data_IF_292732066177
#
_entry.id   IF_292732066177
#
_cell.length_a   1.000
_cell.length_b   1.000
_cell.length_c   1.000
_cell.angle_alpha   90.00
_cell.angle_beta   90.00
_cell.angle_gamma   90.00
#
_symmetry.space_group_name_H-M   'P 1'
#
loop_
_entity.id
_entity.type
_entity.pdbx_description
1 polymer ?
#
# COMPACT_ATOMS: atom_id res chain seq x y z
N UNK A 1 35.69 2.24 -23.54
CA UNK A 1 35.45 2.16 -22.39
C UNK A 1 35.50 3.12 -21.68
N UNK A 2 34.90 3.87 -21.32
CA UNK A 2 35.47 5.23 -20.76
C UNK A 2 35.10 5.32 -19.34
N UNK A 3 36.01 4.99 -18.23
CA UNK A 3 36.62 4.52 -17.00
C UNK A 3 36.46 6.44 -16.07
N UNK A 4 35.53 6.80 -15.96
CA UNK A 4 35.25 8.15 -14.90
C UNK A 4 35.75 8.42 -13.98
N UNK A 5 36.59 7.34 -12.96
CA UNK A 5 37.14 7.35 -12.19
C UNK A 5 38.55 6.51 -11.91
N UNK A 6 39.18 7.34 -11.77
CA UNK A 6 40.70 6.57 -11.44
C UNK A 6 40.78 6.87 -9.69
N UNK A 7 41.78 5.80 -9.33
CA UNK A 7 42.06 6.19 -8.01
C UNK A 7 40.87 7.30 -6.54
N UNK A 8 39.97 6.58 -6.50
CA UNK A 8 39.15 7.01 -5.41
C UNK A 8 39.33 7.02 -4.07
N UNK A 9 40.29 7.47 -3.14
CA UNK A 9 40.59 7.20 -1.94
C UNK A 9 39.54 8.19 -1.01
N UNK A 10 38.64 7.23 -0.89
CA UNK A 10 37.61 7.89 -0.06
C UNK A 10 37.51 7.19 1.22
N UNK A 11 37.64 8.22 2.45
CA UNK A 11 37.86 7.61 3.96
C UNK A 11 36.79 7.13 4.47
N UNK A 12 35.89 6.43 4.09
CA UNK A 12 34.58 5.87 4.51
C UNK A 12 34.40 5.98 5.95
N UNK A 13 35.15 5.68 6.64
CA UNK A 13 35.93 5.60 8.35
C UNK A 13 35.32 6.60 8.78
N UNK A 14 35.65 7.59 8.50
CA UNK A 14 35.76 8.88 8.70
C UNK A 14 34.72 9.59 8.35
N UNK A 15 34.05 9.39 7.66
CA UNK A 15 32.61 9.68 7.34
C UNK A 15 31.12 8.92 8.05
N UNK A 16 31.53 7.71 8.08
CA UNK A 16 30.69 7.22 9.02
C UNK A 16 29.49 7.50 10.01
N UNK A 17 30.43 8.44 11.14
CA UNK A 17 29.13 9.38 12.15
C UNK A 17 28.06 10.12 11.31
N UNK A 18 28.26 10.67 9.86
CA UNK A 18 28.06 11.58 9.05
C UNK A 18 26.37 10.94 8.47
N UNK A 19 27.02 9.77 7.75
CA UNK A 19 26.14 9.03 7.83
C UNK A 19 25.23 8.25 7.85
N UNK A 20 25.69 7.53 9.44
CA UNK A 20 24.74 6.68 10.24
C UNK A 20 23.66 7.93 10.84
N UNK A 21 24.43 9.24 11.10
CA UNK A 21 23.50 10.75 11.55
C UNK A 21 22.03 11.00 10.49
N UNK A 22 22.85 10.89 9.27
CA UNK A 22 21.45 11.16 8.11
C UNK A 22 20.57 9.71 7.90
N UNK A 23 21.28 8.77 8.12
CA UNK A 23 20.14 8.16 8.34
C UNK A 23 19.53 7.14 9.10
N UNK A 24 19.97 7.85 10.41
CA UNK A 24 19.18 7.90 11.67
C UNK A 24 17.81 8.74 11.36
N UNK A 25 18.32 9.64 11.06
CA UNK A 25 17.22 11.02 10.89
C UNK A 25 16.39 10.92 10.08
N UNK A 26 16.62 10.73 8.69
CA UNK A 26 15.29 9.97 7.51
C UNK A 26 15.02 8.84 8.44
N UNK A 27 15.11 7.93 8.94
CA UNK A 27 14.44 6.49 9.63
C UNK A 27 13.46 7.39 10.80
N UNK A 28 13.85 8.06 11.70
CA UNK A 28 12.93 8.35 12.80
C UNK A 28 12.19 9.68 11.89
N UNK A 29 12.24 10.38 11.15
CA UNK A 29 11.54 11.25 10.23
C UNK A 29 10.47 10.38 9.58
N UNK A 30 10.83 8.99 8.90
CA UNK A 30 9.79 8.51 8.46
C UNK A 30 8.74 7.72 9.44
N UNK A 31 9.03 7.61 10.89
CA UNK A 31 8.34 6.95 12.02
C UNK A 31 7.78 7.94 12.18
N UNK A 32 7.86 9.68 12.83
CA UNK A 32 7.53 10.72 13.05
C UNK A 32 6.61 10.78 12.11
N UNK A 33 6.25 10.50 11.02
CA UNK A 33 5.41 10.70 9.56
C UNK A 33 4.51 9.59 9.93
N UNK A 34 4.68 9.02 10.16
CA UNK A 34 3.73 7.32 10.44
C UNK A 34 2.85 7.73 11.75
N UNK A 35 3.27 8.00 12.47
CA UNK A 35 2.70 8.32 13.78
C UNK A 35 1.95 9.43 13.59
N UNK A 36 2.33 10.43 13.22
CA UNK A 36 1.61 11.82 12.87
C UNK A 36 0.07 11.73 12.29
N UNK A 37 0.17 11.15 10.59
CA UNK A 37 -1.04 10.49 9.93
C UNK A 37 -1.58 9.37 10.99
N UNK A 38 -1.43 8.79 11.54
CA UNK A 38 -1.93 7.70 12.83
C UNK A 38 -2.95 8.46 13.58
N UNK A 39 -1.96 9.87 14.42
CA UNK A 39 -2.38 10.15 15.21
C UNK A 39 -3.69 11.64 14.95
N UNK A 40 -3.37 12.17 13.65
CA UNK A 40 -3.94 12.94 13.69
C UNK A 40 -4.90 13.22 12.56
N UNK A 41 -4.90 11.82 11.37
CA UNK A 41 -5.61 11.73 10.53
C UNK A 41 -6.38 10.77 10.45
N UNK A 42 -7.67 10.08 11.72
CA UNK A 42 -8.31 8.87 11.32
C UNK A 42 -9.14 8.92 10.85
N UNK A 43 -9.44 8.32 9.53
CA UNK A 43 -9.48 8.02 8.44
C UNK A 43 -9.44 8.72 7.33
N UNK A 44 -8.49 9.14 6.93
CA UNK A 44 -7.73 9.91 5.85
C UNK A 44 -6.53 9.92 4.64
N UNK A 45 -5.56 9.38 5.82
CA UNK A 45 -4.58 8.72 5.34
C UNK A 45 -3.92 7.79 6.25
N UNK A 46 -3.96 6.61 6.50
CA UNK A 46 -3.58 5.31 7.01
C UNK A 46 -2.09 5.25 7.05
N UNK A 47 -1.52 5.37 8.47
CA UNK A 47 0.00 5.25 7.88
C UNK A 47 0.71 3.88 7.33
N UNK A 48 -0.54 2.79 7.35
CA UNK A 48 0.45 1.80 6.71
C UNK A 48 -1.08 1.26 5.41
N UNK A 49 -1.12 0.66 4.41
CA UNK A 49 -2.21 0.09 3.72
C UNK A 49 -1.90 -0.83 3.89
N UNK A 50 -2.39 -1.61 5.31
CA UNK A 50 -3.19 -2.76 5.63
C UNK A 50 -3.69 -3.80 4.67
N UNK A 51 -3.08 -4.90 4.37
CA UNK A 51 -3.59 -5.77 3.72
C UNK A 51 -5.22 -6.51 4.79
N UNK A 52 -5.57 -6.95 4.18
CA UNK A 52 -6.63 -7.98 4.51
C UNK A 52 -6.30 -9.13 5.78
N UNK A 53 -5.43 -9.40 5.58
CA UNK A 53 -4.65 -10.18 6.80
C UNK A 53 -4.10 -9.27 8.28
N UNK A 54 -4.79 -8.31 8.36
CA UNK A 54 -4.59 -7.09 9.42
C UNK A 54 -6.02 -6.62 9.82
N UNK A 55 -6.02 -6.27 8.52
CA UNK A 55 -7.68 -5.37 8.58
C UNK A 55 -8.65 -6.11 8.81
N UNK A 56 -8.96 -7.92 8.58
CA UNK A 56 -10.06 -8.71 7.88
C UNK A 56 -10.61 -7.96 6.44
N UNK A 57 -11.34 -8.91 6.40
CA UNK A 57 -11.70 -8.80 5.10
C UNK A 57 -11.89 -9.67 4.16
N UNK A 58 -12.38 -9.53 2.77
CA UNK A 58 -12.60 -11.42 2.15
C UNK A 58 -11.51 -10.56 0.41
N UNK A 59 -10.70 -11.71 0.14
CA UNK A 59 -10.30 -11.82 -1.59
C UNK A 59 -10.96 -12.81 -1.99
N UNK A 60 -11.71 -12.21 -3.06
CA UNK A 60 -12.24 -12.78 -4.09
C UNK A 60 -10.98 -12.98 -5.88
N UNK A 61 -10.67 -14.08 -6.06
CA UNK A 61 -10.39 -13.85 -7.32
C UNK A 61 -11.46 -14.33 -8.01
N UNK A 62 -11.68 -13.52 -9.53
CA UNK A 62 -12.88 -13.21 -9.74
C UNK A 62 -11.86 -13.42 -11.64
N UNK A 63 -12.41 -14.81 -12.30
CA UNK A 63 -11.80 -14.46 -13.60
C UNK A 63 -12.96 -14.32 -14.58
N UNK A 64 -12.38 -12.83 -16.12
CA UNK A 64 -13.69 -12.29 -16.64
C UNK A 64 -13.02 -13.08 -17.81
N UNK A 65 -14.19 -13.23 -18.99
CA UNK A 65 -13.56 -13.64 -20.27
C UNK A 65 -13.48 -12.57 -20.98
N UNK A 66 -13.40 -11.53 -20.60
CA UNK A 66 -13.30 -10.26 -21.14
C UNK A 66 -12.90 -9.21 -19.21
N UNK A 67 -11.61 -8.83 -19.77
CA UNK A 67 -11.32 -8.22 -18.85
C UNK A 67 -12.11 -6.65 -18.31
N UNK A 68 -13.03 -6.43 -17.55
CA UNK A 68 -13.31 -4.86 -17.69
C UNK A 68 -12.41 -3.77 -17.09
N UNK A 69 -12.37 -2.74 -16.98
CA UNK A 69 -12.01 -1.86 -16.62
C UNK A 69 -11.80 -1.90 -15.17
N UNK A 70 -10.35 -1.62 -14.02
CA UNK A 70 -10.49 -1.43 -12.78
C UNK A 70 -11.41 -0.74 -12.36
N UNK A 71 -11.72 0.24 -12.76
CA UNK A 71 -12.67 1.46 -12.25
C UNK A 71 -14.03 1.09 -12.26
N UNK A 72 -14.52 0.49 -13.53
CA UNK A 72 -15.89 -0.02 -13.97
C UNK A 72 -16.03 -1.23 -12.84
N UNK A 73 -14.97 -1.74 -11.96
CA UNK A 73 -15.36 -2.92 -10.53
C UNK A 73 -15.65 -2.13 -9.66
N UNK A 74 -14.41 -1.36 -9.49
CA UNK A 74 -14.66 0.06 -8.29
C UNK A 74 -16.03 0.34 -8.05
N UNK A 75 -16.01 1.12 -8.97
CA UNK A 75 -17.77 2.19 -9.33
C UNK A 75 -18.93 0.89 -9.27
N UNK A 76 -19.09 -0.14 -9.27
CA UNK A 76 -20.24 -1.14 -8.97
C UNK A 76 -20.28 -1.61 -7.58
N UNK A 77 -18.99 -1.73 -6.78
CA UNK A 77 -18.42 -2.25 -5.70
C UNK A 77 -19.00 -1.06 -4.70
N UNK A 78 -18.90 0.04 -5.35
CA UNK A 78 -19.44 1.18 -4.70
C UNK A 78 -20.16 1.56 -4.62
N UNK A 79 -21.51 1.18 -5.90
CA UNK A 79 -22.52 1.53 -5.79
C UNK A 79 -23.38 0.55 -4.81
N UNK A 80 -22.59 -0.99 -4.43
CA UNK A 80 -23.15 -1.79 -3.65
C UNK A 80 -22.83 -1.82 -2.06
N UNK A 81 -22.72 -0.60 -1.62
CA UNK A 81 -22.41 -0.37 -0.53
C UNK A 81 -20.78 -0.94 0.12
N UNK A 82 -20.27 -1.41 -0.68
CA UNK A 82 -18.67 -1.55 -0.06
C UNK A 82 -17.46 -0.03 -0.57
N UNK A 83 -17.18 0.07 0.54
CA UNK A 83 -16.17 1.64 0.64
C UNK A 83 -14.56 1.01 0.46
N UNK A 84 -13.88 1.59 -0.82
CA UNK A 84 -12.60 1.70 -0.95
C UNK A 84 -12.45 0.08 -1.29
N UNK A 85 -13.36 -0.72 -1.96
CA UNK A 85 -12.18 -1.73 -2.86
C UNK A 85 -11.37 -1.59 -3.50
N UNK A 86 -10.16 -2.90 -3.21
CA UNK A 86 -8.89 -2.64 -3.98
C UNK A 86 -8.50 -3.98 -5.31
N UNK A 87 -8.80 -3.53 -6.44
CA UNK A 87 -8.76 -4.43 -7.90
C UNK A 87 -7.12 -4.29 -8.04
N UNK A 88 -6.84 -5.50 -7.68
CA UNK A 88 -5.79 -5.50 -8.35
C UNK A 88 -5.51 -6.64 -9.47
N UNK A 89 -5.02 -6.16 -10.72
CA UNK A 89 -4.86 -7.16 -11.23
C UNK A 89 -4.10 -8.32 -11.86
N UNK A 90 -3.96 -9.51 -12.07
CA UNK A 90 -2.95 -10.70 -12.11
C UNK A 90 -1.80 -10.78 -13.45
N UNK A 91 -1.06 -10.25 -13.16
CA UNK A 91 -0.18 -10.27 -14.32
C UNK A 91 0.36 -11.55 -15.14
N UNK A 92 0.40 -12.56 -14.63
CA UNK A 92 0.45 -14.20 -15.24
C UNK A 92 -1.01 -14.36 -15.81
N UNK A 93 -2.15 -13.55 -15.79
CA UNK A 93 -3.39 -14.02 -16.48
C UNK A 93 -4.50 -12.83 -16.28
N UNK A 94 -4.26 -12.95 -17.88
CA UNK A 94 -5.04 -11.41 -18.21
C UNK A 94 -6.17 -11.44 -18.10
N UNK A 95 -6.94 -12.25 -17.87
CA UNK A 95 -8.25 -12.37 -17.19
C UNK A 95 -8.82 -12.45 -15.97
N UNK A 96 -7.37 -12.90 -15.30
CA UNK A 96 -8.10 -12.77 -13.69
C UNK A 96 -7.51 -11.29 -12.95
N UNK A 97 -8.41 -11.51 -11.81
CA UNK A 97 -8.42 -10.27 -11.06
C UNK A 97 -8.45 -10.33 -9.35
N UNK A 98 -7.56 -9.70 -8.85
CA UNK A 98 -8.06 -9.78 -7.33
C UNK A 98 -8.87 -8.99 -6.51
N UNK A 99 -9.79 -8.82 -6.08
CA UNK A 99 -10.53 -8.15 -5.52
C UNK A 99 -10.76 -8.16 -4.23
N UNK A 100 -10.10 -7.28 -3.21
CA UNK A 100 -9.57 -7.17 -2.10
C UNK A 100 -11.33 -6.09 -1.30
N UNK A 101 -11.92 -6.55 -0.41
CA UNK A 101 -12.72 -6.26 0.14
C UNK A 101 -12.48 -6.38 1.74
N UNK A 102 -12.56 -4.99 2.00
CA UNK A 102 -12.76 -4.66 3.78
C UNK A 102 -13.83 -5.21 4.28
N UNK A 103 -13.58 -5.87 5.39
CA UNK A 103 -14.30 -6.42 6.26
C UNK A 103 -15.67 -5.30 6.66
N UNK A 104 -16.94 -5.63 5.94
CA UNK A 104 -17.93 -4.70 7.08
C UNK A 104 -18.20 -5.25 7.93
N UNK A 105 -18.22 -4.39 8.87
CA UNK A 105 -18.89 -4.11 10.19
C UNK A 105 -20.71 -4.61 10.08
N UNK A 106 -20.99 -5.88 10.56
CA UNK A 106 -22.41 -6.61 10.82
C UNK A 106 -23.19 -6.43 11.56
N UNK A 107 -22.90 -4.82 11.51
CA UNK A 107 -24.03 -4.13 12.84
C UNK A 107 -25.49 -3.35 12.00
N UNK A 108 -25.41 -3.35 10.69
CA UNK A 108 -26.67 -2.74 9.69
C UNK A 108 -27.41 -3.15 9.21
N UNK A 109 -27.25 -4.93 8.93
CA UNK A 109 -27.95 -5.46 7.92
C UNK A 109 -28.33 -7.16 8.82
N UNK A 110 -28.75 -6.45 9.75
CA UNK A 110 -29.56 -8.13 10.74
C UNK A 110 -30.56 -7.25 11.68
N UNK A 111 -31.73 -6.56 11.28
CA UNK A 111 -32.37 -5.46 11.89
C UNK A 111 -33.03 -4.85 11.47
N UNK A 112 -34.16 -5.17 10.85
CA UNK A 112 -35.70 -5.61 10.36
C UNK A 112 -35.95 -6.52 9.14
#
# INVERSE_FOLDING_TARGET
MFQLFHNVNLDWLKLRKFFILLSTTIMLAGLASALVRHRFHPGGTEAFNLGIDFKGGTVVTADFKQRPAPEAIRDRLHSAGVSDPIIQPVTDKPGEVLIRLPQMETGQAAGQ
#
